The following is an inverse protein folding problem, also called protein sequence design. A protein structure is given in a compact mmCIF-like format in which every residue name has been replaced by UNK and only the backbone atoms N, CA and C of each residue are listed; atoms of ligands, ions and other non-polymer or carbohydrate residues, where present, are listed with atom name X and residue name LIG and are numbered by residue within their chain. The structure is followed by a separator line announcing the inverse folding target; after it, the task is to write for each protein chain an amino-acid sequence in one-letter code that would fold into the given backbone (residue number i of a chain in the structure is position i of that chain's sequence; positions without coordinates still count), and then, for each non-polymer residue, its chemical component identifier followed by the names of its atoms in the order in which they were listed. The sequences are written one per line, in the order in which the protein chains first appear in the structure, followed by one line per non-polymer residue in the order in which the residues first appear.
data_IF_200370051184
#
_entry.id   IF_200370051184
#
_cell.length_a   1.000
_cell.length_b   1.000
_cell.length_c   1.000
_cell.angle_alpha   90.00
_cell.angle_beta   90.00
_cell.angle_gamma   90.00
#
_symmetry.space_group_name_H-M   'P 1'
#
loop_
_entity.id
_entity.type
_entity.pdbx_description
1 polymer ?
#
# COMPACT_ATOMS: atom_id res chain seq x y z
N UNK A 1 -6.60 -13.15 1.02
CA UNK A 1 -8.12 -11.95 0.50
C UNK A 1 -8.97 -13.37 1.37
N UNK A 2 -8.95 -13.27 2.15
CA UNK A 2 -10.26 -14.29 2.50
C UNK A 2 -10.73 -13.56 4.29
N UNK A 3 -12.12 -13.19 3.69
CA UNK A 3 -12.69 -12.47 4.92
C UNK A 3 -12.40 -13.09 6.38
N UNK A 4 -13.06 -14.21 6.56
CA UNK A 4 -12.88 -14.99 7.76
C UNK A 4 -11.30 -15.26 8.52
N UNK A 5 -10.18 -15.25 7.44
CA UNK A 5 -8.82 -14.69 7.69
C UNK A 5 -8.31 -13.85 8.71
N UNK A 6 -8.89 -12.71 7.64
CA UNK A 6 -8.34 -11.25 8.06
C UNK A 6 -8.91 -10.96 9.84
N UNK A 7 -10.56 -11.18 9.73
CA UNK A 7 -11.53 -11.37 10.73
C UNK A 7 -11.09 -11.66 12.07
N UNK A 8 -10.76 -13.28 11.85
CA UNK A 8 -9.43 -13.87 12.92
C UNK A 8 -8.33 -13.09 13.19
N UNK A 9 -7.59 -12.66 12.64
CA UNK A 9 -6.39 -11.78 12.51
C UNK A 9 -6.35 -10.63 13.39
N UNK A 10 -7.41 -9.94 13.62
CA UNK A 10 -7.64 -8.74 14.25
C UNK A 10 -8.21 -8.94 15.17
N UNK A 11 -9.16 -10.38 15.57
CA UNK A 11 -9.75 -10.64 17.04
C UNK A 11 -8.51 -11.37 17.70
N UNK A 12 -7.54 -11.84 17.27
CA UNK A 12 -6.30 -12.07 17.95
C UNK A 12 -5.67 -11.41 18.51
N UNK A 13 -5.06 -10.27 17.35
CA UNK A 13 -4.53 -9.12 17.94
C UNK A 13 -5.11 -8.89 18.94
N UNK A 14 -6.55 -8.23 18.87
CA UNK A 14 -7.19 -7.50 19.90
C UNK A 14 -7.39 -8.97 21.58
N UNK A 15 -7.31 -9.89 21.44
CA UNK A 15 -7.45 -11.19 22.11
C UNK A 15 -6.14 -10.88 22.85
N UNK A 16 -4.97 -10.96 22.50
CA UNK A 16 -3.53 -10.36 22.65
C UNK A 16 -3.45 -9.75 23.72
N UNK A 17 -3.56 -8.22 22.84
CA UNK A 17 -2.49 -6.81 23.35
C UNK A 17 -4.04 -5.99 23.76
N UNK A 18 -5.32 -6.60 24.18
CA UNK A 18 -6.68 -5.62 24.25
C UNK A 18 -7.26 -4.45 23.29
N UNK A 19 -6.12 -4.04 22.43
CA UNK A 19 -6.87 -3.43 21.32
C UNK A 19 -5.58 -3.62 20.40
N UNK A 20 -5.99 -2.84 19.24
CA UNK A 20 -5.76 -2.22 17.47
C UNK A 20 -5.65 -0.55 17.63
N UNK A 21 -4.61 -0.30 17.52
CA UNK A 21 -4.20 1.20 17.85
C UNK A 21 -3.65 1.54 16.28
N UNK A 22 -2.93 1.36 15.62
CA UNK A 22 -2.16 0.83 14.11
C UNK A 22 -2.43 -0.27 13.57
N UNK A 23 -2.43 0.04 12.56
CA UNK A 23 -2.71 -1.07 11.07
C UNK A 23 -1.67 -0.23 9.77
N UNK A 24 -0.98 -1.43 9.46
CA UNK A 24 0.08 -1.02 8.22
C UNK A 24 -0.42 -2.55 7.48
N UNK A 25 -1.16 -2.11 6.38
CA UNK A 25 -2.02 -2.84 5.45
C UNK A 25 -0.57 -2.64 3.96
N UNK A 26 0.91 -3.72 4.68
CA UNK A 26 1.86 -3.75 3.53
C UNK A 26 1.82 -4.81 2.11
N UNK A 27 0.60 -6.01 2.66
CA UNK A 27 0.89 -7.09 1.73
C UNK A 27 0.41 -7.24 0.00
N UNK A 28 1.00 -7.21 -0.23
CA UNK A 28 1.16 -7.24 -2.20
C UNK A 28 1.71 -7.90 -2.75
N UNK A 29 1.35 -8.46 -4.00
CA UNK A 29 1.98 -8.93 -4.87
C UNK A 29 2.48 -8.11 -6.81
N UNK A 30 3.78 -8.53 -6.97
CA UNK A 30 3.42 -7.31 -8.52
C UNK A 30 2.53 -8.00 -10.03
N UNK A 31 2.20 -9.23 -10.01
CA UNK A 31 1.79 -9.18 -10.93
C UNK A 31 2.53 -10.26 -11.95
N UNK A 32 2.31 -10.71 -13.35
CA UNK A 32 2.48 -10.48 -14.26
C UNK A 32 2.99 -9.18 -14.89
N UNK A 33 4.11 -9.44 -15.94
CA UNK A 33 4.31 -8.24 -16.85
C UNK A 33 3.89 -8.27 -18.25
N UNK A 34 2.56 -7.48 -18.82
CA UNK A 34 2.35 -7.23 -20.23
C UNK A 34 1.27 -6.12 -19.80
N UNK A 35 1.09 -6.17 -21.73
CA UNK A 35 0.65 -4.85 -22.10
C UNK A 35 -0.94 -5.53 -21.79
N UNK A 36 -1.63 -4.35 -21.77
CA UNK A 36 -3.60 -4.25 -21.66
C UNK A 36 -4.33 -5.37 -22.06
N UNK A 37 -3.84 -5.44 -23.49
CA UNK A 37 -4.51 -6.47 -24.26
C UNK A 37 -4.18 -8.14 -24.06
N UNK A 38 -2.55 -7.69 -23.91
CA UNK A 38 -2.25 -9.25 -23.50
C UNK A 38 -2.24 -9.65 -22.57
N UNK A 39 -2.98 -9.23 -21.14
CA UNK A 39 -2.67 -9.06 -19.58
C UNK A 39 -3.96 -10.72 -19.70
N UNK A 40 -3.44 -11.55 -19.10
CA UNK A 40 -4.15 -12.80 -18.59
C UNK A 40 -4.97 -12.29 -17.41
N UNK A 41 -6.35 -12.63 -17.51
CA UNK A 41 -7.49 -12.43 -16.79
C UNK A 41 -7.51 -13.36 -15.07
N UNK A 42 -6.89 -14.36 -15.16
CA UNK A 42 -6.66 -15.23 -14.07
C UNK A 42 -5.14 -14.25 -12.94
N UNK A 43 -4.06 -13.73 -13.97
CA UNK A 43 -3.17 -12.88 -13.31
C UNK A 43 -3.93 -11.20 -12.94
N UNK A 44 -4.80 -10.62 -13.73
CA UNK A 44 -5.85 -9.66 -13.06
C UNK A 44 -6.38 -10.22 -11.87
N UNK A 45 -7.35 -11.18 -12.14
CA UNK A 45 -8.05 -11.45 -10.37
C UNK A 45 -7.42 -11.70 -9.37
N UNK A 46 -6.03 -12.50 -9.51
CA UNK A 46 -5.06 -12.34 -8.64
C UNK A 46 -4.76 -11.36 -7.90
N UNK A 47 -4.02 -10.13 -8.64
CA UNK A 47 -3.37 -9.32 -8.35
C UNK A 47 -4.64 -8.43 -7.57
N UNK A 48 -5.87 -8.00 -8.03
CA UNK A 48 -6.99 -7.55 -7.78
C UNK A 48 -7.23 -7.83 -6.57
N UNK A 49 -7.50 -9.14 -5.82
CA UNK A 49 -7.78 -9.83 -5.22
C UNK A 49 -6.26 -9.68 -3.80
N UNK A 50 -5.36 -9.81 -3.99
CA UNK A 50 -4.25 -9.23 -2.74
C UNK A 50 -4.07 -8.04 -2.87
N UNK A 51 -4.05 -6.98 -4.10
CA UNK A 51 -3.37 -5.85 -4.01
C UNK A 51 -4.87 -4.93 -3.50
N UNK A 52 -6.10 -4.87 -3.44
CA UNK A 52 -7.00 -4.41 -3.67
C UNK A 52 -8.21 -4.87 -2.54
N UNK A 53 -8.54 -6.29 -3.03
CA UNK A 53 -9.62 -6.94 -2.00
C UNK A 53 -8.61 -7.00 -1.01
N UNK A 54 -7.92 -7.17 -0.79
CA UNK A 54 -7.11 -7.94 0.18
C UNK A 54 -7.06 -6.35 1.81
N UNK A 55 -6.77 -5.22 0.63
CA UNK A 55 -6.65 -4.34 1.45
C UNK A 55 -7.61 -3.92 2.04
N UNK A 56 -8.84 -3.48 1.13
CA UNK A 56 -10.37 -3.41 1.69
C UNK A 56 -11.10 -4.28 3.28
N UNK A 57 -10.42 -5.24 3.12
CA UNK A 57 -10.88 -6.58 3.68
C UNK A 57 -10.27 -5.79 5.15
N UNK A 58 -9.04 -5.67 5.24
CA UNK A 58 -8.17 -5.35 6.71
C UNK A 58 -8.50 -4.45 7.07
N UNK A 59 -8.83 -3.09 5.99
CA UNK A 59 -9.42 -1.91 6.48
C UNK A 59 -11.02 -2.12 7.22
N UNK A 60 -12.06 -3.01 6.86
CA UNK A 60 -13.39 -3.11 7.00
C UNK A 60 -13.33 -3.98 8.29
N UNK A 61 -12.25 -5.03 8.76
CA UNK A 61 -11.81 -5.21 10.41
C UNK A 61 -11.43 -4.64 11.14
N UNK A 62 -10.61 -3.71 10.80
CA UNK A 62 -9.44 -3.17 11.27
C UNK A 62 -10.20 -1.73 12.13
N UNK A 63 -11.56 -1.69 10.81
CA UNK A 63 -12.04 0.16 11.40
C UNK A 63 -13.13 -0.97 12.33
N UNK A 64 -14.19 -1.61 11.87
CA UNK A 64 -15.13 -2.30 13.38
C UNK A 64 -14.71 -2.05 14.27
N UNK A 65 -12.69 -2.72 14.69
CA UNK A 65 -12.41 -2.76 15.99
C UNK A 65 -12.66 -0.93 16.86
N UNK A 66 -11.75 -0.40 15.64
CA UNK A 66 -11.12 1.18 15.97
C UNK A 66 -12.03 2.18 16.03
N UNK A 67 -13.70 1.61 15.22
CA UNK A 67 -14.92 2.07 15.82
C UNK A 67 -15.12 1.68 17.35
N UNK A 68 -15.17 0.90 17.59
CA UNK A 68 -15.49 0.23 19.40
C UNK A 68 -14.67 1.25 20.35
N UNK A 69 -13.35 1.38 19.92
CA UNK A 69 -12.13 2.08 20.79
C UNK A 69 -12.37 3.59 20.47
N UNK A 70 -12.75 4.29 19.69
CA UNK A 70 -13.40 5.22 19.62
C UNK A 70 -11.88 6.28 19.08
N UNK A 71 -10.67 5.21 18.45
CA UNK A 71 -9.44 5.56 17.49
C UNK A 71 -8.85 4.90 17.11
N UNK A 72 -7.94 5.27 16.44
CA UNK A 72 -7.22 4.40 15.58
C UNK A 72 -6.06 5.11 14.46
N UNK A 73 -5.08 4.39 13.54
CA UNK A 73 -4.65 5.02 12.99
C UNK A 73 -4.56 3.68 11.47
N UNK A 74 -4.69 3.79 10.41
CA UNK A 74 -4.73 3.01 9.48
C UNK A 74 -3.54 3.28 8.20
N UNK A 75 -2.31 2.70 7.84
CA UNK A 75 -1.61 3.33 6.62
C UNK A 75 -1.84 1.96 5.76
N UNK A 76 -2.65 2.59 4.59
CA UNK A 76 -2.17 1.26 3.69
C UNK A 76 -0.76 1.59 2.46
N UNK A 77 -0.38 0.67 1.61
CA UNK A 77 0.46 0.61 1.05
C UNK A 77 0.26 0.31 -1.02
N UNK A 78 0.20 1.95 -0.98
CA UNK A 78 -0.05 1.78 -2.58
C UNK A 78 1.03 2.03 -3.41
N UNK A 79 1.50 3.10 -4.69
CA UNK A 79 2.97 2.51 -4.75
C UNK A 79 2.48 4.18 -6.13
N UNK A 80 3.68 4.66 -6.33
CA UNK A 80 3.50 5.47 -7.69
C UNK A 80 3.45 5.13 -8.70
N UNK A 81 2.79 3.66 -8.91
CA UNK A 81 1.82 3.17 -9.65
C UNK A 81 0.29 3.62 -9.68
N UNK A 82 0.05 3.98 -8.51
CA UNK A 82 -1.33 4.24 -7.84
C UNK A 82 -1.73 5.90 -8.17
N UNK A 83 -0.18 6.33 -8.58
CA UNK A 83 -0.33 7.69 -8.77
C UNK A 83 -0.22 8.06 -9.87
N UNK A 84 0.49 7.33 -11.19
CA UNK A 84 0.79 7.50 -12.31
C UNK A 84 0.99 6.32 -12.93
N UNK A 85 0.41 5.98 -14.57
CA UNK A 85 0.43 4.53 -15.28
C UNK A 85 1.79 4.52 -14.85
N UNK A 86 1.74 3.17 -15.00
CA UNK A 86 3.01 1.88 -15.27
C UNK A 86 2.82 0.81 -16.28
N UNK A 87 3.80 1.15 -17.32
CA UNK A 87 3.57 0.62 -18.32
C UNK A 87 4.11 -1.22 -18.18
N UNK A 88 3.21 -1.77 -18.26
CA UNK A 88 3.62 -2.81 -18.25
C UNK A 88 2.26 -3.54 -17.13
N UNK A 89 2.01 -3.01 -16.79
CA UNK A 89 1.19 -3.53 -15.29
C UNK A 89 -0.29 -3.07 -14.91
N UNK A 90 -0.74 -3.73 -16.11
CA UNK A 90 -2.15 -2.56 -15.99
C UNK A 90 -2.79 -3.42 -14.69
N UNK A 91 -2.84 -4.07 -13.65
CA UNK A 91 -3.80 -4.49 -12.75
C UNK A 91 -3.36 -4.61 -11.64
N UNK A 92 -1.78 -4.36 -11.78
CA UNK A 92 -0.80 -3.38 -10.47
C UNK A 92 -1.43 -2.36 -9.98
N UNK A 93 -1.22 -1.03 -11.47
CA UNK A 93 -2.05 0.20 -11.73
C UNK A 93 -3.02 0.00 -10.83
N UNK A 94 -4.22 -0.55 -11.60
CA UNK A 94 -5.48 -0.50 -10.92
C UNK A 94 -5.63 -0.59 -9.69
N UNK A 95 -5.12 -1.54 -8.95
CA UNK A 95 -5.16 -2.28 -7.87
C UNK A 95 -4.65 -1.23 -6.72
N UNK A 96 -3.61 -0.24 -7.07
CA UNK A 96 -2.70 0.34 -6.45
C UNK A 96 -3.38 2.13 -6.53
N UNK A 97 -4.43 2.44 -7.55
CA UNK A 97 -5.24 3.73 -7.61
C UNK A 97 -6.11 3.24 -6.97
N UNK A 98 -6.72 1.77 -6.80
CA UNK A 98 -8.11 1.53 -6.01
C UNK A 98 -7.82 1.34 -4.28
N UNK A 99 -6.26 1.29 -4.27
CA UNK A 99 -6.21 1.84 -2.60
C UNK A 99 -6.23 3.12 -2.27
N UNK A 100 -5.59 4.01 -3.24
CA UNK A 100 -5.74 5.95 -3.35
C UNK A 100 -6.76 5.89 -3.13
N UNK A 101 -7.88 5.64 -3.71
CA UNK A 101 -9.74 6.08 -3.60
C UNK A 101 -9.80 5.58 -2.81
N UNK A 102 -9.70 3.82 -1.97
CA UNK A 102 -10.42 3.76 -1.14
C UNK A 102 -9.94 4.26 -0.16
N UNK A 103 -8.50 4.38 0.13
CA UNK A 103 -8.06 5.68 1.46
C UNK A 103 -8.69 6.51 1.86
N UNK A 104 -8.78 7.24 0.92
CA UNK A 104 -9.41 8.42 0.60
C UNK A 104 -11.06 9.02 1.16
N UNK A 105 -11.86 8.33 0.52
CA UNK A 105 -13.21 7.43 0.46
C UNK A 105 -13.14 7.06 2.08
N UNK A 106 -12.48 6.43 2.96
CA UNK A 106 -12.43 5.88 4.34
C UNK A 106 -12.14 7.12 5.18
N UNK A 107 -10.99 7.67 4.66
CA UNK A 107 -10.71 8.63 5.77
C UNK A 107 -11.64 9.95 5.75
N UNK A 108 -12.82 10.24 4.74
CA UNK A 108 -13.98 10.87 4.95
C UNK A 108 -14.79 10.90 5.69
N UNK A 109 -15.03 9.37 5.79
CA UNK A 109 -16.00 8.33 6.36
C UNK A 109 -15.90 8.91 7.84
N UNK A 110 -14.59 8.49 8.07
CA UNK A 110 -14.36 8.36 9.93
C UNK A 110 -13.11 9.10 10.30
N UNK A 111 -13.19 9.98 10.01
CA UNK A 111 -12.05 11.46 10.43
C UNK A 111 -13.16 11.79 11.42
N UNK A 112 -14.36 12.37 11.86
CA UNK A 112 -14.72 12.75 12.51
C UNK A 112 -15.18 11.25 13.79
N UNK A 113 -14.89 10.00 13.83
CA UNK A 113 -14.67 9.11 14.49
C UNK A 113 -13.13 9.03 15.14
N UNK A 114 -12.59 9.71 15.24
CA UNK A 114 -11.14 9.66 15.55
C UNK A 114 -10.00 8.75 15.14
N UNK A 115 -10.26 8.25 13.48
CA UNK A 115 -9.20 7.66 13.06
C UNK A 115 -9.16 8.46 11.99
N UNK A 116 -7.54 8.26 11.84
CA UNK A 116 -6.74 8.64 10.27
C UNK A 116 -6.41 7.36 9.27
N UNK A 117 -6.51 7.31 8.37
CA UNK A 117 -6.66 6.65 7.36
C UNK A 117 -5.36 7.67 6.20
N UNK A 118 -4.18 6.53 5.57
CA UNK A 118 -3.31 7.25 4.93
C UNK A 118 -3.04 6.51 4.19
N UNK A 119 -2.03 6.51 3.12
CA UNK A 119 -1.28 5.95 1.81
C UNK A 119 0.25 6.29 2.24
N UNK A 120 0.59 5.52 1.87
CA UNK A 120 2.03 5.85 1.47
C UNK A 120 2.22 5.20 -0.16
N UNK A 121 2.57 5.82 -0.53
CA UNK A 121 3.02 5.49 -2.22
C UNK A 121 4.59 5.53 -2.34
N UNK A 122 5.07 3.83 -2.37
CA UNK A 122 6.37 3.96 -2.55
C UNK A 122 6.84 4.48 -4.05
N UNK A 123 8.00 4.66 -4.30
CA UNK A 123 8.97 4.59 -5.74
C UNK A 123 9.64 2.71 -5.46
N UNK A 124 10.49 2.82 -5.73
CA UNK A 124 11.50 1.82 -6.54
C UNK A 124 12.09 1.19 -5.05
N UNK A 125 11.86 0.36 -4.48
CA UNK A 125 12.62 0.30 -3.23
C UNK A 125 13.47 -1.45 -3.29
N UNK A 126 14.49 -1.23 -2.35
CA UNK A 126 15.04 -2.60 -2.31
C UNK A 126 14.25 -3.49 -1.69
N UNK A 127 13.93 -4.68 -1.98
CA UNK A 127 13.00 -5.85 -1.73
C UNK A 127 13.39 -6.82 -2.78
N UNK A 128 12.68 -8.30 -1.96
CA UNK A 128 12.60 -9.56 -2.94
C UNK A 128 12.03 -9.16 -4.00
N UNK A 129 10.50 -8.62 -4.16
CA UNK A 129 9.41 -8.26 -5.03
C UNK A 129 11.00 -7.36 -5.97
N UNK A 130 10.97 -6.31 -6.12
CA UNK A 130 11.96 -5.91 -7.08
C UNK A 130 13.01 -6.75 -7.48
N UNK A 131 13.84 -7.73 -6.45
CA UNK A 131 14.72 -8.36 -7.43
C UNK A 131 14.18 -9.51 -8.05
N UNK A 132 13.19 -10.18 -7.63
CA UNK A 132 12.27 -10.91 -8.84
C UNK A 132 12.11 -10.49 -10.15
N UNK A 133 11.83 -8.82 -10.09
CA UNK A 133 11.75 -8.07 -11.36
C UNK A 133 12.52 -8.10 -11.85
N UNK A 134 14.04 -7.46 -11.38
CA UNK A 134 15.22 -7.33 -12.03
C UNK A 134 15.49 -8.60 -12.66
N UNK A 135 15.33 -9.90 -11.92
CA UNK A 135 15.70 -11.21 -12.27
C UNK A 135 17.31 -11.34 -12.83
N UNK A 136 18.07 -10.68 -11.90
CA UNK A 136 19.80 -10.37 -11.91
C UNK A 136 20.08 -9.49 -13.37
N UNK A 137 19.24 -9.08 -13.83
CA UNK A 137 19.53 -8.13 -15.33
C UNK A 137 19.91 -6.79 -15.06
N UNK A 138 21.58 -6.65 -14.94
CA UNK A 138 22.09 -5.43 -14.85
C UNK A 138 21.67 -4.00 -16.30
N UNK A 139 21.55 -4.76 -17.15
CA UNK A 139 20.32 -3.42 -17.79
C UNK A 139 19.34 -2.61 -17.25
N UNK A 140 18.13 -3.69 -16.71
CA UNK A 140 17.06 -3.30 -16.48
C UNK A 140 17.33 -2.73 -15.24
N UNK A 141 18.09 -3.04 -14.36
CA UNK A 141 18.35 -2.34 -13.29
C UNK A 141 18.69 -1.01 -13.28
N UNK A 142 19.90 -0.94 -14.50
CA UNK A 142 20.34 0.73 -14.58
C UNK A 142 19.25 0.99 -15.45
N UNK A 143 17.89 0.70 -15.99
CA UNK A 143 16.50 1.53 -16.52
C UNK A 143 16.24 2.07 -15.13
N UNK A 144 15.94 0.98 -14.12
CA UNK A 144 15.26 1.75 -13.14
C UNK A 144 15.56 2.71 -12.05
N UNK A 145 17.48 2.87 -12.23
CA UNK A 145 17.69 3.08 -12.07
C UNK A 145 17.87 4.99 -12.53
N UNK A 146 17.64 5.10 -14.11
CA UNK A 146 17.70 6.30 -14.75
C UNK A 146 16.76 7.28 -14.43
N UNK A 147 15.31 6.41 -13.73
CA UNK A 147 14.11 7.07 -13.66
C UNK A 147 13.89 7.23 -12.14
N UNK A 148 14.92 6.95 -11.31
CA UNK A 148 15.07 7.96 -10.08
C UNK A 148 16.04 8.66 -10.07
N UNK A 149 15.48 10.10 -9.62
CA UNK A 149 16.51 11.36 -9.76
C UNK A 149 16.94 11.65 -8.39
N UNK A 150 16.89 10.87 -7.40
CA UNK A 150 17.66 10.63 -6.49
C UNK A 150 18.91 9.12 -6.43
N UNK A 151 18.96 9.15 -7.70
CA UNK A 151 19.85 7.63 -8.44
C UNK A 151 20.42 6.35 -7.71
N UNK A 152 19.20 5.88 -6.88
CA UNK A 152 19.11 4.71 -6.08
C UNK A 152 18.20 4.55 -5.57
N UNK A 153 17.53 3.27 -5.51
CA UNK A 153 16.74 2.66 -5.03
C UNK A 153 16.46 3.41 -3.30
N UNK A 154 15.00 3.18 -2.80
CA UNK A 154 14.79 3.41 -1.43
C UNK A 154 15.48 1.61 -0.65
N UNK A 155 15.76 2.14 0.65
CA UNK A 155 16.07 1.07 1.24
C UNK A 155 14.51 0.72 2.30
N UNK A 156 13.97 -0.34 2.29
CA UNK A 156 12.70 -0.94 3.18
C UNK A 156 12.55 0.23 4.33
N UNK A 157 13.79 0.09 5.13
CA UNK A 157 13.50 1.14 6.65
C UNK A 157 12.89 3.04 6.16
N UNK A 158 13.42 3.21 4.91
CA UNK A 158 13.00 4.66 4.43
C UNK A 158 11.42 4.60 4.58
N UNK A 159 10.76 4.00 4.05
CA UNK A 159 9.06 3.80 3.73
C UNK A 159 9.15 3.08 5.07
N UNK A 160 9.43 1.95 5.87
CA UNK A 160 8.55 2.07 7.02
C UNK A 160 8.83 2.87 8.42
N UNK A 161 9.90 4.11 8.47
CA UNK A 161 9.76 4.97 8.88
C UNK A 161 8.98 6.29 8.57
N UNK A 162 8.01 6.51 7.27
CA UNK A 162 7.20 6.94 6.84
C UNK A 162 5.57 6.31 7.45
N UNK A 163 5.63 5.33 6.95
CA UNK A 163 4.69 4.49 7.66
C UNK A 163 4.45 4.85 9.27
N UNK A 164 5.15 4.62 9.87
CA UNK A 164 5.36 4.81 11.27
C UNK A 164 4.84 5.79 11.93
N UNK A 165 5.49 6.81 11.29
CA UNK A 165 5.01 8.82 11.38
C UNK A 165 3.79 8.96 11.40
N UNK A 166 3.51 8.05 10.07
CA UNK A 166 1.76 8.46 9.98
C UNK A 166 0.95 7.52 10.90
N UNK A 167 1.23 6.51 11.60
CA UNK A 167 0.46 6.16 12.31
C UNK A 167 0.59 6.42 13.84
N UNK A 168 1.59 7.28 14.01
CA UNK A 168 1.88 8.30 15.30
C UNK A 168 1.09 9.22 15.38
N UNK A 169 1.14 10.21 16.63
CA UNK A 169 0.58 11.12 16.77
C UNK A 169 1.20 12.45 16.76
N UNK A 170 2.30 12.08 16.26
CA UNK A 170 3.33 13.28 15.22
C UNK A 170 2.55 13.51 14.12
N UNK A 171 1.59 12.93 12.98
CA UNK A 171 0.58 12.99 12.15
C UNK A 171 -0.37 13.21 12.59
N UNK A 172 -1.17 13.60 13.48
CA UNK A 172 -2.26 13.56 14.32
C UNK A 172 -3.62 14.23 13.52
N UNK A 173 -2.87 15.48 12.56
CA UNK A 173 -3.49 16.42 11.54
C UNK A 173 -3.92 15.97 10.54
N UNK A 174 -2.88 14.54 10.05
CA UNK A 174 -2.95 14.00 8.78
C UNK A 174 -3.78 12.90 8.16
N UNK A 175 -4.96 12.96 7.79
CA UNK A 175 -5.89 11.71 7.03
C UNK A 175 -6.08 11.97 5.76
N UNK A 176 -6.26 11.20 4.67
CA UNK A 176 -6.48 11.15 3.41
C UNK A 176 -5.57 11.40 2.51
N UNK A 177 -4.18 11.35 2.88
CA UNK A 177 -3.19 12.01 2.35
C UNK A 177 -2.36 10.22 1.88
N UNK A 178 -2.27 10.56 0.16
CA UNK A 178 -1.49 9.57 -0.11
C UNK A 178 0.09 10.22 -0.31
N UNK A 179 1.08 10.16 0.66
CA UNK A 179 2.42 10.92 0.71
C UNK A 179 3.46 9.36 -0.29
N UNK A 180 3.57 10.61 -1.06
CA UNK A 180 4.86 9.86 -1.93
C UNK A 180 5.77 9.78 -1.57
N UNK A 181 6.74 8.52 -1.52
CA UNK A 181 8.49 8.30 -0.93
C UNK A 181 8.61 7.31 -2.02
N UNK A 182 9.35 8.44 -2.70
CA UNK A 182 9.81 8.16 -4.61
C UNK A 182 11.00 8.59 -4.99
N UNK A 183 12.17 9.46 -4.10
CA UNK A 183 12.87 9.82 -4.82
C UNK A 183 12.70 10.62 -5.74
N UNK A 184 11.92 11.69 -6.03
CA UNK A 184 11.32 12.09 -6.99
C UNK A 184 11.16 11.93 -8.35
N UNK A 185 10.56 10.37 -8.49
CA UNK A 185 10.22 9.80 -9.42
C UNK A 185 9.03 10.31 -10.11
N UNK A 186 7.98 10.67 -9.72
CA UNK A 186 6.72 11.14 -10.08
C UNK A 186 6.46 12.42 -10.33
N UNK A 187 7.69 13.46 -10.16
CA UNK A 187 8.03 15.05 -10.43
C UNK A 187 8.91 15.53 -11.64
N UNK A 188 8.84 14.27 -12.07
CA UNK A 188 9.91 14.59 -13.63
C UNK A 188 8.78 14.40 -14.62
#
# INVERSE_FOLDING_TARGET
SRAPEVEALVREVVARFGRLDGAFNNAGIEGATAFTADYREEDWDRVLAVNLKGVWLCMKYELMQMLSQGRGAIVNTASVAGMVGWRGAPAYSAAKQGVVALTRTAALEYARKGIRINAICPGVVRTPMVERILGGDEGLRSQFLRIEPIGRFAEPEEVAATAAWLLSDASSFVTGHCLVVDGGLTIQ
#
